data_IF_138660874464
#
_entry.id   IF_138660874464
#
_cell.length_a   1.000
_cell.length_b   1.000
_cell.length_c   1.000
_cell.angle_alpha   90.00
_cell.angle_beta   90.00
_cell.angle_gamma   90.00
#
_symmetry.space_group_name_H-M   'P 1'
#
loop_
_entity.id
_entity.type
_entity.pdbx_description
1 polymer ?
#
# COMPACT_ATOMS: atom_id res chain seq x y z
N UNK A 1 19.57 -32.91 -23.16
CA UNK A 1 18.53 -33.38 -22.40
C UNK A 1 17.89 -33.31 -21.17
N UNK A 2 17.52 -31.99 -20.80
CA UNK A 2 17.28 -31.42 -19.45
C UNK A 2 16.32 -32.37 -18.45
N UNK A 3 16.54 -32.55 -17.33
CA UNK A 3 15.98 -33.73 -16.67
C UNK A 3 14.89 -33.28 -16.25
N UNK A 4 13.45 -33.55 -17.27
CA UNK A 4 11.77 -32.90 -16.55
C UNK A 4 11.54 -33.03 -14.94
N UNK A 5 12.18 -33.71 -14.33
CA UNK A 5 12.75 -33.52 -12.69
C UNK A 5 13.05 -32.26 -12.39
N UNK A 6 13.98 -31.48 -13.03
CA UNK A 6 14.86 -30.40 -12.32
C UNK A 6 13.90 -29.19 -12.71
N UNK A 7 12.89 -29.04 -13.96
CA UNK A 7 11.83 -28.06 -14.19
C UNK A 7 10.70 -27.81 -13.51
N UNK A 8 10.43 -29.06 -12.58
CA UNK A 8 9.48 -28.89 -12.07
C UNK A 8 9.42 -28.48 -10.19
N UNK A 9 10.90 -28.25 -9.73
CA UNK A 9 11.30 -28.16 -8.68
C UNK A 9 11.36 -26.33 -8.58
N UNK A 10 11.87 -25.72 -9.57
CA UNK A 10 11.72 -24.33 -10.16
C UNK A 10 10.54 -23.68 -9.97
N UNK A 11 9.69 -24.48 -10.17
CA UNK A 11 8.44 -23.53 -10.56
C UNK A 11 7.44 -23.44 -9.12
N UNK A 12 7.77 -24.71 -8.73
CA UNK A 12 7.35 -24.71 -6.86
C UNK A 12 7.83 -23.40 -5.65
N UNK A 13 9.24 -23.12 -6.08
CA UNK A 13 9.73 -21.98 -5.06
C UNK A 13 9.09 -20.75 -5.81
N UNK A 14 8.67 -20.30 -6.24
CA UNK A 14 8.53 -18.98 -6.95
C UNK A 14 7.44 -18.11 -5.81
N UNK A 15 6.66 -18.12 -5.81
CA UNK A 15 5.41 -17.74 -5.06
C UNK A 15 5.90 -17.58 -3.61
N UNK A 16 7.47 -17.09 -3.30
CA UNK A 16 7.26 -16.54 -1.93
C UNK A 16 7.58 -15.14 -1.48
N UNK A 17 7.74 -14.29 -2.60
CA UNK A 17 8.10 -13.30 -2.67
C UNK A 17 7.05 -11.67 -2.79
N UNK A 18 6.73 -10.93 -1.47
CA UNK A 18 6.26 -9.78 -1.68
C UNK A 18 4.27 -10.35 -1.35
N UNK A 19 3.69 -10.89 -0.07
CA UNK A 19 2.99 -10.19 0.06
C UNK A 19 2.67 -8.67 0.82
N UNK A 20 2.92 -7.80 -0.18
CA UNK A 20 2.53 -6.56 0.45
C UNK A 20 0.85 -6.19 0.76
N UNK A 21 0.68 -5.66 1.82
CA UNK A 21 -0.18 -5.19 2.75
C UNK A 21 -1.09 -4.59 1.75
N UNK A 22 -2.46 -5.01 1.18
CA UNK A 22 -2.93 -4.41 0.57
C UNK A 22 -3.50 -2.78 1.55
N UNK A 23 -3.45 -2.73 2.56
CA UNK A 23 -3.71 -1.32 3.20
C UNK A 23 -2.68 -1.13 3.33
N UNK A 24 -1.48 -0.94 3.47
CA UNK A 24 -0.24 -0.42 3.10
C UNK A 24 0.02 0.37 1.93
N UNK A 25 -0.08 -0.41 1.05
CA UNK A 25 -0.07 0.02 -0.28
C UNK A 25 -1.36 1.40 -0.38
N UNK A 26 -2.79 0.62 -0.30
CA UNK A 26 -3.45 1.75 -0.45
C UNK A 26 -3.16 3.15 0.79
N UNK A 27 -2.73 2.68 1.85
CA UNK A 27 -2.06 3.97 2.43
C UNK A 27 -0.99 5.11 2.21
N UNK A 28 -0.04 4.29 1.56
CA UNK A 28 1.09 4.90 0.58
C UNK A 28 0.62 5.82 -0.37
N UNK A 29 -0.72 5.03 -1.06
CA UNK A 29 -0.65 5.81 -2.41
C UNK A 29 -2.02 7.05 -1.67
N UNK A 30 -2.59 6.66 -0.64
CA UNK A 30 -3.49 7.80 0.11
C UNK A 30 -2.91 8.95 0.32
N UNK A 31 -1.45 8.97 1.08
CA UNK A 31 -1.20 9.46 1.82
C UNK A 31 -0.07 10.49 0.61
N UNK A 32 0.38 10.13 -0.45
CA UNK A 32 0.98 11.05 -1.51
C UNK A 32 -0.33 11.93 -2.29
N UNK A 33 -1.39 10.93 -2.37
CA UNK A 33 -2.70 12.09 -3.40
C UNK A 33 -2.68 13.71 -1.72
N UNK A 34 -3.17 13.08 -0.41
CA UNK A 34 -3.28 14.36 0.13
C UNK A 34 -2.20 14.74 0.68
N UNK A 35 -1.22 14.43 0.58
CA UNK A 35 -0.23 15.60 0.89
C UNK A 35 -0.11 16.51 -0.45
N UNK A 36 -0.31 16.12 -1.86
CA UNK A 36 -0.04 16.94 -3.07
C UNK A 36 -1.42 17.78 -2.87
N UNK A 37 -2.06 17.53 -2.53
CA UNK A 37 -3.48 18.35 -2.79
C UNK A 37 -3.31 19.35 -1.96
N UNK A 38 -2.61 19.18 -0.55
CA UNK A 38 -2.75 19.73 0.47
C UNK A 38 -1.67 21.02 0.26
N UNK A 39 -0.51 20.76 -0.53
CA UNK A 39 0.97 21.43 -1.10
C UNK A 39 0.38 22.33 -2.28
N UNK A 40 -1.02 21.86 -3.08
CA UNK A 40 -1.28 22.16 -4.27
C UNK A 40 0.15 22.06 -5.34
N UNK A 41 0.56 20.82 -5.25
CA UNK A 41 1.43 20.88 -5.55
C UNK A 41 1.92 19.45 -6.29
N UNK A 42 2.70 18.71 -7.79
CA UNK A 42 2.70 17.54 -8.27
C UNK A 42 3.78 16.75 -7.58
N UNK A 43 4.74 17.53 -6.91
CA UNK A 43 6.00 16.85 -6.19
C UNK A 43 5.23 15.42 -5.09
N UNK A 44 6.01 14.53 -5.56
CA UNK A 44 5.41 13.76 -4.35
C UNK A 44 6.30 13.74 -2.83
N UNK A 45 5.70 13.27 -2.21
CA UNK A 45 6.75 13.32 -0.53
C UNK A 45 6.80 11.66 -0.67
N UNK A 46 8.10 11.59 0.38
CA UNK A 46 8.66 10.32 0.55
C UNK A 46 7.96 9.09 1.20
N UNK A 47 7.89 8.34 0.86
CA UNK A 47 7.28 7.20 1.34
C UNK A 47 7.04 7.35 2.57
N UNK A 48 5.27 7.06 3.28
CA UNK A 48 5.54 7.39 4.51
C UNK A 48 5.72 5.61 5.24
N UNK A 49 6.00 5.64 6.58
CA UNK A 49 6.10 4.29 7.13
C UNK A 49 4.34 3.84 7.24
N UNK A 50 4.73 2.74 6.70
CA UNK A 50 3.10 1.76 7.25
C UNK A 50 2.33 1.81 8.59
N UNK A 51 1.39 2.21 8.89
CA UNK A 51 1.37 2.02 9.75
C UNK A 51 0.59 0.29 10.26
N UNK A 52 0.33 -0.04 11.71
CA UNK A 52 -0.51 -1.08 11.63
C UNK A 52 -2.22 -0.88 11.42
N UNK A 53 -2.39 -2.09 10.92
CA UNK A 53 -3.80 -1.70 10.18
C UNK A 53 -5.02 -1.49 11.40
N UNK A 54 -5.65 -0.35 11.51
CA UNK A 54 -6.66 -0.49 12.43
C UNK A 54 -7.96 -1.16 12.45
N UNK A 55 -8.34 -1.61 13.24
CA UNK A 55 -9.80 -2.03 12.89
C UNK A 55 -11.06 -1.67 12.37
N UNK A 56 -11.68 -2.32 11.50
CA UNK A 56 -12.42 -1.55 10.70
C UNK A 56 -13.87 -1.59 11.59
N UNK A 57 -14.48 -0.07 11.68
CA UNK A 57 -15.64 0.27 12.35
C UNK A 57 -16.67 -0.12 10.87
N UNK A 58 -17.91 0.41 11.75
CA UNK A 58 -19.26 0.84 10.72
C UNK A 58 -18.81 1.56 9.50
N UNK A 59 -19.11 1.81 8.61
CA UNK A 59 -18.86 2.69 7.37
C UNK A 59 -18.00 2.56 6.89
N UNK A 60 -16.48 1.81 7.43
CA UNK A 60 -15.41 1.55 6.71
C UNK A 60 -15.23 0.68 5.47
N UNK A 61 -14.19 1.26 4.10
CA UNK A 61 -14.80 0.39 3.24
C UNK A 61 -13.99 -1.57 3.83
N UNK A 62 -14.68 -2.57 2.85
CA UNK A 62 -14.82 -3.25 2.65
C UNK A 62 -13.35 -4.01 1.97
N UNK A 63 -12.55 -3.17 1.17
CA UNK A 63 -11.34 -2.99 0.50
C UNK A 63 -10.20 -2.88 1.72
N UNK A 64 -9.68 -3.94 1.84
CA UNK A 64 -8.44 -3.07 2.71
C UNK A 64 -7.38 -2.53 1.91
N UNK A 65 -7.44 -2.16 0.94
CA UNK A 65 -6.46 -1.02 0.20
C UNK A 65 -7.53 0.53 -0.12
N UNK A 66 -8.88 0.65 -0.06
CA UNK A 66 -9.50 1.73 -0.05
C UNK A 66 -9.52 1.83 1.25
N UNK A 67 -9.69 1.23 2.39
CA UNK A 67 -8.88 1.57 3.94
C UNK A 67 -7.90 1.96 4.03
N UNK A 68 -6.97 1.56 3.86
CA UNK A 68 -5.69 2.17 3.85
C UNK A 68 -5.23 3.54 2.83
N UNK A 69 -5.94 3.98 1.58
CA UNK A 69 -6.26 5.10 0.73
C UNK A 69 -6.85 6.04 1.91
N UNK A 70 -8.09 5.81 2.61
CA UNK A 70 -9.02 6.98 2.92
C UNK A 70 -8.06 7.30 4.24
N UNK A 71 -7.32 6.71 5.02
CA UNK A 71 -6.26 6.63 6.39
C UNK A 71 -5.10 7.66 5.76
N UNK A 72 -4.24 7.04 4.93
CA UNK A 72 -3.50 7.53 4.17
C UNK A 72 -4.00 8.82 3.38
N UNK A 73 -4.82 9.40 2.97
CA UNK A 73 -5.38 10.49 2.42
C UNK A 73 -4.87 11.72 3.61
N UNK A 74 -5.92 11.03 4.60
CA UNK A 74 -6.28 12.07 5.41
C UNK A 74 -4.85 12.79 6.03
N UNK A 75 -4.00 11.70 6.35
CA UNK A 75 -3.05 11.76 7.06
C UNK A 75 -1.84 12.67 6.01
N UNK A 76 -1.81 12.66 4.67
CA UNK A 76 -1.11 13.50 3.81
C UNK A 76 -1.82 14.68 3.89
N UNK A 77 -3.29 14.97 4.25
CA UNK A 77 -3.49 16.70 4.04
C UNK A 77 -3.16 17.32 5.21
N UNK A 78 -3.35 16.16 6.19
CA UNK A 78 -2.50 17.37 7.60
C UNK A 78 -1.58 17.22 7.76
N UNK A 79 -0.22 16.48 6.83
CA UNK A 79 1.05 16.69 6.95
C UNK A 79 1.33 17.58 5.79
N UNK A 80 0.63 18.50 4.91
CA UNK A 80 0.55 18.67 3.76
C UNK A 80 0.19 20.27 4.36
N UNK A 81 -0.27 20.30 5.57
CA UNK A 81 -0.76 21.55 5.69
C UNK A 81 -0.30 22.29 6.90
N UNK A 82 0.74 21.39 7.52
CA UNK A 82 1.75 21.86 8.56
C UNK A 82 3.40 21.89 7.77
#
# INVERSE_FOLDING_TARGET
MIRKSLVIVFIIIFPLFSHADQFCDGYKQGYKSGYKKAKNSSLEPLDPMCPLKPLKGFGDPQSDYEFGYNKGYAKGLEKGNN
#
